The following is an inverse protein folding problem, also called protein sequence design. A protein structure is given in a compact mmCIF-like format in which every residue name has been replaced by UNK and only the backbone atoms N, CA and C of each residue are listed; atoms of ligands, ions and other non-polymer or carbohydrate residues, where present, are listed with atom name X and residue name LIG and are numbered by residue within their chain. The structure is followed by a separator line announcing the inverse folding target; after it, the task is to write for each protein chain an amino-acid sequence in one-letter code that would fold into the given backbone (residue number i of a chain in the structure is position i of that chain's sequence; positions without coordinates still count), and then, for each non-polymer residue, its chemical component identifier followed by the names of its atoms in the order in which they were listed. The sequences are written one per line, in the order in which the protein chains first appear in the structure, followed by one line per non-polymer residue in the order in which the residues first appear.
data_IF_041647756295
#
_entry.id   IF_041647756295
#
_cell.length_a   1.000
_cell.length_b   1.000
_cell.length_c   1.000
_cell.angle_alpha   90.00
_cell.angle_beta   90.00
_cell.angle_gamma   90.00
#
_symmetry.space_group_name_H-M   'P 1'
#
loop_
_entity.id
_entity.type
_entity.pdbx_description
1 polymer ?
#
# COMPACT_ATOMS: atom_id res chain seq x y z
N UNK A 1 43.41 0.78 6.35
CA UNK A 1 42.16 0.90 6.83
C UNK A 1 41.01 0.94 6.03
N UNK A 2 41.26 1.74 5.20
CA UNK A 2 39.85 1.48 4.34
C UNK A 2 39.57 0.59 3.14
N UNK A 3 41.24 -0.29 2.47
CA UNK A 3 40.91 -1.45 2.10
C UNK A 3 40.62 -2.44 2.44
N UNK A 4 40.75 -2.67 4.15
CA UNK A 4 40.28 -3.67 5.32
C UNK A 4 38.55 -3.34 5.36
N UNK A 5 38.20 -2.50 5.36
CA UNK A 5 36.87 -1.83 5.56
C UNK A 5 36.67 -2.25 4.44
N UNK A 6 36.50 -2.29 2.93
CA UNK A 6 36.35 -2.58 1.66
C UNK A 6 36.14 -3.95 1.52
N UNK A 7 37.18 -4.78 2.07
CA UNK A 7 36.95 -6.47 1.45
C UNK A 7 36.56 -7.08 2.30
N UNK A 8 36.17 -6.32 3.79
CA UNK A 8 35.19 -7.16 4.97
C UNK A 8 33.92 -6.52 4.84
N UNK A 9 33.09 -5.45 4.40
CA UNK A 9 32.08 -4.99 4.81
C UNK A 9 30.94 -4.51 3.28
N UNK A 10 31.61 -5.68 2.30
CA UNK A 10 31.04 -4.79 1.18
C UNK A 10 30.42 -6.39 0.58
N UNK A 11 29.83 -7.38 1.13
CA UNK A 11 28.62 -7.92 1.31
C UNK A 11 28.24 -8.41 0.18
N UNK A 12 28.79 -9.33 -0.55
CA UNK A 12 28.58 -9.49 -2.25
C UNK A 12 28.08 -8.29 -3.24
N UNK A 13 28.36 -7.26 -2.94
CA UNK A 13 28.03 -6.09 -3.46
C UNK A 13 29.12 -5.48 -3.93
N UNK A 14 29.16 -4.25 -4.80
CA UNK A 14 29.92 -3.12 -5.56
C UNK A 14 30.50 -2.32 -4.04
N UNK A 15 29.09 -2.15 -3.14
CA UNK A 15 29.51 -0.90 -2.53
C UNK A 15 29.79 -1.56 -0.56
N UNK A 16 30.24 -0.65 0.04
CA UNK A 16 30.13 -1.00 1.69
C UNK A 16 28.88 -0.81 2.29
N UNK A 17 28.08 -1.75 2.07
CA UNK A 17 26.71 -1.93 2.62
C UNK A 17 26.41 -2.19 4.20
N UNK A 18 27.62 -2.75 4.93
CA UNK A 18 26.93 -3.24 6.19
C UNK A 18 27.62 -2.32 6.97
N UNK A 19 26.47 -1.09 6.89
CA UNK A 19 27.26 0.48 7.70
C UNK A 19 27.44 -0.19 9.33
N UNK A 20 26.29 -1.02 9.36
CA UNK A 20 26.04 -1.43 10.96
C UNK A 20 27.32 -2.20 11.61
N UNK A 21 28.46 -2.59 10.33
CA UNK A 21 29.53 -3.62 10.58
C UNK A 21 30.55 -2.34 10.65
N UNK A 22 30.21 -1.53 9.88
CA UNK A 22 31.35 -0.62 9.96
C UNK A 22 31.79 0.49 11.01
N UNK A 23 30.13 0.73 11.81
CA UNK A 23 30.42 1.60 12.61
C UNK A 23 30.80 1.00 13.85
N UNK A 24 30.22 -0.32 13.66
CA UNK A 24 30.86 -1.10 15.36
C UNK A 24 32.24 -1.85 15.23
N UNK A 25 32.82 -1.86 14.06
CA UNK A 25 34.28 -2.00 13.87
C UNK A 25 35.24 -0.76 14.04
N UNK A 26 34.56 0.74 13.69
CA UNK A 26 35.14 1.71 14.19
C UNK A 26 35.36 2.58 15.63
N UNK A 27 33.93 1.72 16.15
CA UNK A 27 33.92 1.48 17.44
C UNK A 27 35.27 0.92 18.82
N UNK A 28 35.04 -0.36 18.43
CA UNK A 28 36.20 -1.28 18.56
C UNK A 28 37.71 -0.94 18.48
N UNK A 29 37.98 -0.29 17.67
CA UNK A 29 39.36 0.52 17.40
C UNK A 29 39.65 1.74 18.11
N UNK A 30 40.74 1.86 18.58
CA UNK A 30 41.05 2.97 19.42
C UNK A 30 41.35 3.75 18.53
N UNK A 31 40.93 5.15 18.28
CA UNK A 31 41.06 6.10 17.21
C UNK A 31 40.21 7.55 17.85
N UNK A 32 40.34 8.38 17.48
CA UNK A 32 40.35 9.83 17.68
C UNK A 32 38.63 10.09 16.78
N UNK A 33 38.15 10.93 17.13
CA UNK A 33 37.24 11.01 16.57
C UNK A 33 37.18 11.41 15.26
N UNK A 34 38.37 12.86 15.17
CA UNK A 34 38.65 12.95 13.72
C UNK A 34 39.26 11.91 12.98
N UNK A 35 39.99 11.50 13.44
CA UNK A 35 40.16 9.83 12.54
C UNK A 35 39.36 9.30 11.63
N UNK A 36 37.78 8.73 12.95
CA UNK A 36 37.14 7.99 12.60
C UNK A 36 36.01 8.87 11.56
N UNK A 37 35.63 10.30 11.86
CA UNK A 37 35.08 11.04 10.63
C UNK A 37 35.64 10.70 9.35
N UNK A 38 37.22 10.94 9.31
CA UNK A 38 38.08 10.88 7.92
C UNK A 38 37.79 9.61 7.48
N UNK A 39 37.73 8.49 7.83
CA UNK A 39 37.30 7.02 7.58
C UNK A 39 36.21 7.39 7.04
N UNK A 40 34.98 7.97 7.72
CA UNK A 40 33.67 7.77 7.30
C UNK A 40 33.56 8.52 5.82
N UNK A 41 34.45 9.72 5.51
CA UNK A 41 34.32 10.32 4.69
C UNK A 41 34.98 9.56 3.24
N UNK A 42 36.13 8.69 3.44
CA UNK A 42 36.53 8.19 2.97
C UNK A 42 35.44 6.64 2.54
N UNK A 43 34.94 6.42 2.67
CA UNK A 43 33.54 5.62 3.15
C UNK A 43 32.37 5.84 1.78
N UNK A 44 32.16 7.16 2.35
CA UNK A 44 31.55 7.95 1.11
C UNK A 44 31.63 8.39 0.06
N UNK A 45 33.24 8.75 -0.36
CA UNK A 45 33.62 8.68 -1.55
C UNK A 45 33.69 7.73 -2.36
N UNK A 46 33.84 6.61 -1.86
CA UNK A 46 33.76 5.31 -2.38
C UNK A 46 32.61 5.05 -2.85
N UNK A 47 31.78 5.03 -1.95
CA UNK A 47 30.42 4.37 -2.82
C UNK A 47 29.86 5.49 -3.69
N UNK A 48 30.23 6.50 -3.18
CA UNK A 48 29.86 7.11 -4.68
C UNK A 48 30.39 7.49 -6.09
N UNK A 49 31.76 7.15 -5.73
CA UNK A 49 32.30 6.72 -7.24
C UNK A 49 31.88 5.72 -7.55
N UNK A 50 31.78 4.02 -7.13
CA UNK A 50 31.00 3.19 -7.67
C UNK A 50 29.37 3.39 -8.29
N UNK A 51 29.18 4.54 -7.50
CA UNK A 51 27.48 5.01 -8.01
C UNK A 51 27.85 5.42 -9.14
N UNK A 52 28.41 6.11 -9.44
CA UNK A 52 28.54 7.05 -10.32
C UNK A 52 29.09 6.00 -11.79
N UNK A 53 29.89 5.44 -11.42
CA UNK A 53 30.30 4.14 -12.10
C UNK A 53 29.02 3.53 -13.20
N UNK A 54 28.30 2.96 -11.85
CA UNK A 54 27.36 2.41 -12.36
C UNK A 54 26.31 2.74 -13.02
N UNK A 55 25.85 4.10 -12.96
CA UNK A 55 24.89 4.65 -13.58
C UNK A 55 25.54 5.26 -14.96
N UNK A 56 27.08 5.27 -15.25
CA UNK A 56 27.23 5.33 -16.68
C UNK A 56 27.13 4.29 -17.49
N UNK A 57 27.71 3.09 -16.32
CA UNK A 57 27.59 1.64 -17.32
C UNK A 57 25.87 1.41 -17.16
N UNK A 58 24.88 1.76 -16.59
CA UNK A 58 23.04 1.43 -17.06
C UNK A 58 22.57 2.60 -18.21
N UNK A 59 23.62 3.69 -18.54
CA UNK A 59 23.06 4.37 -19.44
C UNK A 59 23.74 3.84 -20.55
N UNK A 60 24.98 2.79 -21.06
CA UNK A 60 25.65 2.81 -22.42
C UNK A 60 24.70 1.39 -21.97
N UNK A 61 24.04 0.88 -21.31
CA UNK A 61 23.43 -0.68 -21.82
C UNK A 61 21.66 -0.22 -22.23
N UNK A 62 21.35 0.93 -21.50
CA UNK A 62 20.18 1.85 -22.00
C UNK A 62 20.11 2.14 -23.73
N UNK A 63 21.40 2.78 -23.62
CA UNK A 63 21.73 2.78 -25.20
C UNK A 63 21.83 1.58 -26.19
N UNK A 64 22.63 0.69 -25.57
CA UNK A 64 22.27 -0.67 -26.39
C UNK A 64 21.09 -1.29 -26.72
N UNK A 65 20.79 -1.06 -25.59
CA UNK A 65 19.12 -1.98 -25.24
C UNK A 65 18.37 -1.03 -26.71
N UNK A 66 18.19 0.20 -26.80
CA UNK A 66 17.84 1.27 -27.60
C UNK A 66 18.12 1.17 -28.85
N UNK A 67 19.38 0.79 -29.46
CA UNK A 67 19.96 0.48 -30.49
C UNK A 67 19.71 -0.73 -31.05
N UNK A 68 19.44 -1.66 -30.39
CA UNK A 68 19.17 -2.96 -30.81
C UNK A 68 16.94 -3.31 -31.03
N UNK A 69 16.66 -2.52 -30.33
CA UNK A 69 15.40 -2.53 -30.42
C UNK A 69 14.84 -1.67 -32.03
N UNK A 70 16.03 -0.32 -31.71
CA UNK A 70 15.55 0.31 -33.18
C UNK A 70 16.19 -0.75 -34.45
N UNK A 71 17.18 -1.79 -34.31
CA UNK A 71 17.13 -2.50 -35.31
C UNK A 71 17.23 -3.98 -35.70
N UNK A 72 15.88 -4.02 -34.90
CA UNK A 72 15.25 -5.71 -34.87
C UNK A 72 13.64 -5.28 -35.92
N UNK A 73 13.33 -4.66 -36.44
CA UNK A 73 12.64 -4.11 -36.85
C UNK A 73 12.85 -4.66 -38.44
N UNK A 74 13.11 -5.69 -38.90
CA UNK A 74 12.98 -6.86 -40.17
C UNK A 74 13.92 -7.91 -39.80
N UNK A 75 13.61 -8.91 -39.56
CA UNK A 75 14.14 -10.38 -39.77
C UNK A 75 13.85 -10.85 -38.93
N UNK A 76 12.68 -12.19 -39.55
CA UNK A 76 12.64 -13.53 -38.91
C UNK A 76 13.85 -14.13 -38.13
N UNK A 77 13.91 -14.92 -37.09
CA UNK A 77 15.39 -15.88 -36.74
C UNK A 77 14.66 -17.23 -36.21
N UNK A 78 14.83 -18.01 -36.05
CA UNK A 78 14.59 -19.44 -35.81
C UNK A 78 14.12 -19.95 -34.69
N UNK A 79 13.44 -20.89 -34.57
CA UNK A 79 13.32 -21.57 -33.64
C UNK A 79 14.49 -22.49 -33.67
N UNK A 80 14.88 -21.99 -31.67
CA UNK A 80 15.58 -23.26 -31.31
C UNK A 80 15.15 -23.59 -30.27
N UNK A 81 15.15 -24.97 -29.82
CA UNK A 81 14.50 -25.47 -28.99
C UNK A 81 15.36 -25.72 -27.52
N UNK A 82 13.81 -25.65 -26.31
CA UNK A 82 14.63 -26.45 -25.55
C UNK A 82 16.01 -25.65 -24.35
N UNK A 83 15.29 -24.93 -23.47
CA UNK A 83 16.23 -24.42 -22.26
C UNK A 83 15.18 -23.95 -21.39
N UNK A 84 14.56 -25.31 -20.24
CA UNK A 84 13.99 -24.80 -19.02
C UNK A 84 14.67 -23.64 -18.19
N UNK A 85 14.12 -22.32 -18.73
CA UNK A 85 14.36 -21.62 -17.71
C UNK A 85 13.55 -21.42 -16.76
N UNK A 86 12.92 -21.69 -15.37
CA UNK A 86 11.55 -21.03 -14.50
C UNK A 86 11.15 -19.87 -15.13
N UNK A 87 10.06 -19.97 -15.26
CA UNK A 87 9.18 -18.70 -15.53
C UNK A 87 9.40 -17.58 -14.92
N UNK A 88 9.75 -16.24 -15.41
CA UNK A 88 9.82 -15.12 -14.89
C UNK A 88 7.92 -14.87 -15.04
N UNK A 89 7.41 -15.33 -14.26
CA UNK A 89 5.93 -14.98 -13.83
C UNK A 89 5.75 -13.06 -14.39
N UNK A 90 5.09 -13.15 -15.47
CA UNK A 90 4.86 -11.83 -15.91
C UNK A 90 4.70 -10.93 -15.16
N UNK A 91 5.16 -9.69 -15.23
CA UNK A 91 4.80 -8.45 -14.78
C UNK A 91 3.66 -8.07 -14.88
N UNK A 92 2.76 -8.60 -14.26
CA UNK A 92 1.44 -8.40 -14.62
C UNK A 92 1.81 -6.68 -13.39
N UNK A 93 1.36 -5.86 -13.95
CA UNK A 93 1.24 -4.55 -14.05
C UNK A 93 0.20 -3.98 -12.71
N UNK A 94 0.83 -4.78 -11.29
CA UNK A 94 0.17 -4.43 -9.90
C UNK A 94 -0.79 -3.09 -10.02
N UNK A 95 -2.10 -2.82 -10.23
CA UNK A 95 -2.76 -1.09 -10.21
C UNK A 95 -3.20 -1.34 -8.39
N UNK A 96 -2.01 -1.38 -7.52
CA UNK A 96 -2.11 -1.16 -6.49
C UNK A 96 -2.08 0.61 -6.70
N UNK A 97 -3.54 0.81 -6.40
CA UNK A 97 -3.72 2.36 -5.71
C UNK A 97 -2.76 3.45 -4.82
N UNK A 98 -1.38 3.30 -4.94
CA UNK A 98 -0.54 4.03 -3.77
C UNK A 98 -0.96 5.27 -3.74
N UNK A 99 -1.56 6.30 -4.73
CA UNK A 99 -1.72 7.70 -4.85
C UNK A 99 -3.00 7.38 -4.01
N UNK A 100 -3.79 6.74 -3.19
CA UNK A 100 -4.73 6.93 -2.18
C UNK A 100 -3.97 6.95 -1.22
N UNK A 101 -3.28 5.82 -0.82
CA UNK A 101 -2.33 5.78 0.83
C UNK A 101 -1.84 6.90 1.11
N UNK A 102 -1.04 7.42 -0.24
CA UNK A 102 -0.25 8.78 0.13
C UNK A 102 -1.20 9.97 0.75
N UNK A 103 -2.29 10.00 -0.39
CA UNK A 103 -3.19 11.08 0.12
C UNK A 103 -3.83 10.95 1.61
N UNK A 104 -4.31 9.54 2.43
CA UNK A 104 -4.72 9.27 3.62
C UNK A 104 -3.73 9.49 4.89
N UNK A 105 -2.34 9.26 4.20
CA UNK A 105 -1.34 9.20 5.14
C UNK A 105 -0.97 10.65 5.79
N UNK A 106 -1.14 11.54 4.20
CA UNK A 106 -1.22 12.87 4.29
C UNK A 106 -1.85 13.79 5.60
N UNK A 107 -3.04 13.04 5.33
CA UNK A 107 -3.99 14.01 6.31
C UNK A 107 -4.15 13.64 7.30
N UNK A 108 -3.45 12.51 7.63
CA UNK A 108 -3.36 12.11 9.41
C UNK A 108 -2.74 13.16 9.99
N UNK A 109 -3.93 13.23 11.42
CA UNK A 109 -3.35 14.33 12.38
C UNK A 109 -2.57 13.45 13.39
N UNK A 110 -3.04 12.33 13.32
CA UNK A 110 -2.01 11.10 14.53
C UNK A 110 -1.33 9.92 13.74
N UNK A 111 -0.30 9.61 14.59
CA UNK A 111 1.00 8.66 13.70
C UNK A 111 -0.07 7.64 13.85
N UNK A 112 -1.23 7.24 15.28
CA UNK A 112 -1.19 6.11 15.15
C UNK A 112 -2.93 5.29 14.34
N UNK A 113 -2.96 6.50 13.22
CA UNK A 113 -3.99 6.86 12.33
C UNK A 113 -3.50 5.78 11.17
N UNK A 114 -1.91 5.80 10.87
CA UNK A 114 -1.54 5.59 9.91
C UNK A 114 -1.31 3.90 10.02
N UNK A 115 -1.56 3.37 11.14
CA UNK A 115 -1.59 1.55 10.89
C UNK A 115 -2.67 1.20 10.71
N UNK A 116 -4.22 2.22 11.02
CA UNK A 116 -4.92 2.09 9.92
C UNK A 116 -5.40 1.58 8.59
N UNK A 117 -4.29 2.69 8.05
CA UNK A 117 -4.39 3.06 6.42
C UNK A 117 -3.36 2.10 5.93
N UNK A 118 -2.44 1.68 6.08
CA UNK A 118 -1.29 0.91 5.80
C UNK A 118 -1.63 -0.54 5.50
N UNK A 119 -1.59 -1.54 4.27
CA UNK A 119 -2.09 -2.75 4.11
C UNK A 119 -2.03 -3.47 5.05
N UNK A 120 -3.04 -4.59 5.34
CA UNK A 120 -2.51 -5.39 5.52
C UNK A 120 -1.10 -6.27 6.30
N UNK A 121 -0.94 -6.38 7.25
CA UNK A 121 0.77 -7.09 7.52
C UNK A 121 1.07 -8.23 6.65
N UNK A 122 -0.61 -9.31 6.64
CA UNK A 122 -0.22 -10.53 5.90
C UNK A 122 -0.88 -10.55 4.32
N UNK A 123 -0.75 -9.50 3.93
CA UNK A 123 -1.25 -9.58 2.48
C UNK A 123 0.15 -9.87 1.80
N UNK A 124 -0.55 -10.67 0.69
CA UNK A 124 0.99 -10.73 -0.42
C UNK A 124 1.42 -9.75 -1.04
N UNK A 125 0.83 -8.50 -0.74
CA UNK A 125 1.72 -7.63 -1.48
C UNK A 125 2.32 -6.14 -0.83
N UNK A 126 2.03 -6.76 0.76
CA UNK A 126 2.59 -5.92 1.99
C UNK A 126 3.61 -5.13 1.62
N UNK A 127 4.91 -5.73 1.62
CA UNK A 127 6.08 -5.10 1.53
C UNK A 127 6.38 -4.17 0.37
N UNK A 128 6.28 -4.64 -0.85
CA UNK A 128 5.76 -3.84 -2.05
C UNK A 128 5.11 -2.77 -1.98
N UNK A 129 3.85 -2.80 -1.63
CA UNK A 129 3.40 -1.07 -1.21
C UNK A 129 3.48 -0.71 -0.41
N UNK A 130 3.96 -1.14 0.86
CA UNK A 130 4.79 -0.53 1.63
C UNK A 130 6.46 0.21 1.36
N UNK A 131 6.86 -0.29 0.35
CA UNK A 131 8.12 0.33 -0.05
C UNK A 131 7.59 1.53 -1.51
N UNK A 132 6.52 1.14 -1.87
CA UNK A 132 5.87 2.24 -2.69
C UNK A 132 5.61 3.09 -2.27
N UNK A 133 4.82 3.21 -1.18
CA UNK A 133 4.81 3.95 -0.49
C UNK A 133 5.63 5.09 0.32
N UNK A 134 6.82 4.91 1.00
CA UNK A 134 7.97 4.95 1.58
C UNK A 134 8.74 5.90 0.28
N UNK A 135 8.79 5.16 -0.93
CA UNK A 135 9.30 5.87 -2.30
C UNK A 135 8.54 7.24 -2.80
N UNK A 136 7.61 6.84 -2.52
CA UNK A 136 6.37 8.36 -3.19
C UNK A 136 6.68 9.69 -2.01
N UNK A 137 6.41 9.10 -1.06
CA UNK A 137 6.92 10.07 -0.05
C UNK A 137 8.24 10.79 0.32
N UNK A 138 9.23 9.87 0.19
CA UNK A 138 10.50 10.55 -0.13
C UNK A 138 11.34 11.24 -1.31
N UNK A 139 10.11 11.20 -2.89
CA UNK A 139 10.29 11.18 -3.83
C UNK A 139 9.58 13.25 -3.77
N UNK A 140 8.30 13.26 -2.91
CA UNK A 140 7.91 14.19 -2.36
C UNK A 140 8.61 15.29 -1.47
N UNK A 141 9.13 14.60 -0.58
CA UNK A 141 10.42 15.29 0.37
C UNK A 141 11.30 16.01 -0.26
N UNK A 142 11.67 14.95 -1.61
CA UNK A 142 12.80 15.79 -2.99
C UNK A 142 12.43 16.78 -3.55
N UNK A 143 11.03 16.74 -3.82
CA UNK A 143 10.61 17.79 -5.00
C UNK A 143 10.62 19.47 -3.80
N UNK A 144 10.19 19.00 -2.66
CA UNK A 144 10.00 19.90 -1.61
C UNK A 144 11.30 20.79 -1.34
N UNK A 145 12.16 19.99 -1.26
CA UNK A 145 13.81 20.37 -1.05
C UNK A 145 14.29 20.89 -2.30
N UNK A 146 13.94 20.38 -3.87
CA UNK A 146 14.48 21.40 -4.77
C UNK A 146 13.82 22.36 -5.19
N UNK A 147 12.11 22.88 -4.93
CA UNK A 147 12.08 23.69 -4.77
C UNK A 147 12.68 25.13 -3.86
N UNK A 148 12.84 24.09 -2.36
CA UNK A 148 13.61 25.34 -1.51
C UNK A 148 15.11 25.51 -2.15
N UNK A 149 15.61 24.42 -2.81
CA UNK A 149 17.29 25.01 -3.54
C UNK A 149 16.77 26.27 -4.67
N UNK A 150 15.47 26.04 -5.44
CA UNK A 150 15.61 26.75 -6.36
C UNK A 150 15.25 28.08 -6.64
N UNK A 151 14.20 28.55 -5.15
CA UNK A 151 13.87 30.03 -4.70
C UNK A 151 14.80 30.32 -3.11
N UNK A 152 15.63 29.53 -3.17
CA UNK A 152 16.47 29.60 -1.74
C UNK A 152 17.37 31.13 -1.61
N UNK A 153 17.45 31.75 -2.42
CA UNK A 153 17.94 33.07 -2.26
C UNK A 153 16.97 34.62 -1.88
N UNK A 154 15.57 34.50 -2.80
CA UNK A 154 14.44 35.48 -2.44
C UNK A 154 13.36 34.86 -1.98
N UNK A 155 12.97 33.85 -1.48
CA UNK A 155 12.48 33.32 -0.49
C UNK A 155 12.17 33.69 0.85
N UNK A 156 11.22 34.77 1.55
CA UNK A 156 11.09 34.63 2.57
C UNK A 156 11.52 33.54 3.90
N UNK A 157 11.30 34.18 5.08
CA UNK A 157 11.78 32.72 6.41
C UNK A 157 10.34 32.44 6.61
N UNK A 158 9.40 32.82 6.36
CA UNK A 158 8.09 31.94 6.74
C UNK A 158 8.04 30.77 5.97
N UNK A 159 8.31 31.72 4.63
CA UNK A 159 7.80 30.34 3.36
C UNK A 159 9.03 29.33 3.78
N UNK A 160 10.15 29.47 4.06
CA UNK A 160 11.26 28.50 4.20
C UNK A 160 11.16 27.46 5.33
N UNK A 161 10.41 28.20 6.50
CA UNK A 161 10.21 27.62 7.85
C UNK A 161 8.78 26.80 7.28
N UNK A 162 7.90 27.25 6.51
CA UNK A 162 6.83 26.52 6.16
C UNK A 162 7.23 24.76 5.52
N UNK A 163 8.56 25.21 4.50
CA UNK A 163 8.40 24.16 3.48
C UNK A 163 9.51 23.09 4.55
N UNK A 164 10.19 23.52 5.27
CA UNK A 164 11.17 22.91 6.47
C UNK A 164 10.05 21.88 7.28
N UNK A 165 8.86 22.72 7.88
CA UNK A 165 8.12 21.81 8.58
C UNK A 165 7.51 20.67 8.08
N UNK A 166 7.00 21.18 6.35
CA UNK A 166 6.21 19.95 5.81
C UNK A 166 7.34 19.16 5.60
N UNK A 167 8.66 18.83 5.27
CA UNK A 167 9.60 18.33 5.37
C UNK A 167 9.78 17.44 6.13
N UNK A 168 9.74 17.51 7.53
CA UNK A 168 9.53 17.33 8.56
C UNK A 168 8.41 16.25 9.63
N UNK A 169 7.83 16.61 8.89
CA UNK A 169 6.06 16.17 9.29
C UNK A 169 6.06 14.95 8.27
N UNK A 170 6.77 15.18 6.85
CA UNK A 170 6.33 13.95 6.02
C UNK A 170 7.75 12.50 6.49
N UNK A 171 8.90 13.21 6.87
CA UNK A 171 9.75 11.85 7.11
C UNK A 171 9.44 11.61 8.69
N UNK A 172 8.71 12.51 9.62
CA UNK A 172 8.32 11.66 11.25
C UNK A 172 7.39 10.69 10.28
N UNK A 173 6.54 10.83 9.70
CA UNK A 173 5.71 9.61 9.13
C UNK A 173 6.27 8.58 8.72
N UNK A 174 6.79 8.91 7.51
CA UNK A 174 8.36 7.80 6.95
C UNK A 174 8.97 6.99 8.08
N UNK A 175 9.64 7.50 9.55
CA UNK A 175 10.13 6.95 9.48
C UNK A 175 9.05 6.16 11.23
N UNK A 176 7.92 6.40 11.21
CA UNK A 176 6.83 5.72 11.84
C UNK A 176 6.40 4.27 11.08
N UNK A 177 6.46 4.65 9.56
CA UNK A 177 6.39 3.46 8.78
C UNK A 177 7.00 1.90 8.85
N UNK A 178 8.23 2.79 9.27
CA UNK A 178 9.60 1.96 9.12
C UNK A 178 9.70 1.26 10.41
N UNK A 179 9.55 1.66 11.25
CA UNK A 179 9.28 1.32 12.62
C UNK A 179 8.49 0.05 12.29
N UNK A 180 7.06 0.22 12.07
CA UNK A 180 6.34 -1.02 11.58
C UNK A 180 6.75 -1.91 11.42
N UNK A 181 7.60 -2.11 10.10
CA UNK A 181 8.14 -2.38 9.51
C UNK A 181 9.23 -3.55 9.67
N UNK A 182 10.04 -2.61 10.70
CA UNK A 182 11.57 -3.31 11.26
C UNK A 182 10.35 -4.01 12.66
N UNK A 183 9.17 -3.87 13.54
CA UNK A 183 9.22 -4.53 14.32
C UNK A 183 8.25 -6.22 13.82
N UNK A 184 8.65 -6.53 12.33
CA UNK A 184 7.01 -7.14 12.16
C UNK A 184 8.09 -8.11 11.02
N UNK A 185 9.93 -8.00 10.90
CA UNK A 185 10.93 -8.51 10.55
C UNK A 185 11.05 -10.20 11.39
N UNK A 186 10.76 -9.89 12.47
CA UNK A 186 11.06 -10.21 13.71
C UNK A 186 10.02 -11.57 13.74
N UNK A 187 8.98 -11.07 13.04
CA UNK A 187 7.64 -12.03 13.36
C UNK A 187 7.37 -13.09 12.25
N UNK A 188 7.88 -12.91 11.20
CA UNK A 188 7.25 -13.44 9.78
C UNK A 188 8.17 -14.48 9.43
N UNK A 189 7.05 -15.87 9.38
CA UNK A 189 7.15 -17.30 8.40
C UNK A 189 5.95 -16.71 7.72
N UNK A 190 6.02 -16.39 6.33
CA UNK A 190 5.05 -16.16 5.68
C UNK A 190 4.28 -17.15 5.32
N UNK A 191 3.09 -17.20 5.88
CA UNK A 191 1.57 -18.23 5.82
C UNK A 191 0.71 -16.73 4.64
N UNK A 192 0.65 -17.90 3.79
CA UNK A 192 -0.65 -16.82 2.90
C UNK A 192 -1.88 -16.98 3.36
N UNK A 193 -2.16 -15.36 3.79
CA UNK A 193 -4.09 -14.98 4.35
C UNK A 193 -4.16 -13.88 3.44
N UNK A 194 -5.56 -14.85 2.74
CA UNK A 194 -6.41 -13.89 2.23
C UNK A 194 -7.55 -12.97 3.23
N UNK A 195 -7.28 -11.64 3.31
CA UNK A 195 -8.74 -11.14 3.96
C UNK A 195 -10.18 -12.06 4.33
N UNK A 196 -10.04 -11.88 5.62
CA UNK A 196 -11.90 -12.54 5.99
C UNK A 196 -12.69 -11.27 5.58
N UNK A 197 -13.69 -11.65 5.35
CA UNK A 197 -14.46 -10.74 4.93
C UNK A 197 -15.97 -11.07 6.39
N UNK A 198 -16.35 -10.16 7.32
CA UNK A 198 -17.66 -10.67 8.12
C UNK A 198 -18.66 -9.39 7.84
N UNK A 199 -19.40 -9.54 8.07
CA UNK A 199 -20.68 -8.61 7.56
C UNK A 199 -21.96 -8.44 8.76
N UNK A 200 -21.63 -6.86 8.53
CA UNK A 200 -22.59 -6.57 10.04
C UNK A 200 -24.19 -6.63 10.00
N UNK A 201 -24.68 -7.04 11.34
CA UNK A 201 -26.15 -8.06 11.45
C UNK A 201 -26.80 -6.55 12.00
N UNK A 202 -28.48 -6.65 11.26
CA UNK A 202 -29.02 -5.59 12.07
C UNK A 202 -29.57 -6.52 13.57
N UNK A 203 -29.97 -5.54 14.74
CA UNK A 203 -30.60 -5.97 15.66
C UNK A 203 -31.29 -7.84 15.53
N UNK A 204 -31.63 -7.54 14.48
CA UNK A 204 -32.66 -8.96 14.55
C UNK A 204 -31.98 -10.05 13.50
N UNK A 205 -30.64 -10.07 13.56
CA UNK A 205 -29.69 -10.65 12.76
C UNK A 205 -30.19 -10.41 11.23
N UNK A 206 -30.60 -9.71 10.42
CA UNK A 206 -30.52 -9.83 8.81
C UNK A 206 -29.21 -9.21 8.86
N UNK A 207 -28.64 -9.63 7.73
CA UNK A 207 -27.04 -9.28 7.22
C UNK A 207 -27.34 -8.16 6.44
N UNK A 208 -26.77 -6.94 6.27
CA UNK A 208 -26.80 -5.48 6.37
C UNK A 208 -26.68 -6.10 4.51
N UNK A 209 -25.95 -6.43 4.24
CA UNK A 209 -24.83 -6.42 2.73
C UNK A 209 -26.45 -7.08 1.58
N UNK A 210 -27.15 -8.13 1.96
CA UNK A 210 -27.96 -8.74 1.51
C UNK A 210 -29.23 -7.62 1.53
N UNK A 211 -29.66 -6.99 2.29
CA UNK A 211 -30.32 -5.98 2.52
C UNK A 211 -29.90 -4.68 1.24
N UNK A 212 -28.98 -4.27 1.18
CA UNK A 212 -28.22 -3.54 0.51
C UNK A 212 -28.26 -3.94 -0.98
N UNK A 213 -28.34 -5.06 -1.58
CA UNK A 213 -27.99 -5.50 -2.83
C UNK A 213 -29.15 -5.58 -3.21
N UNK A 214 -30.68 -5.48 -2.86
CA UNK A 214 -32.17 -5.61 -2.82
C UNK A 214 -32.47 -4.03 -3.65
N UNK A 215 -31.47 -3.00 -3.22
CA UNK A 215 -31.95 -1.61 -3.74
C UNK A 215 -30.84 -1.38 -4.77
N UNK A 216 -30.21 -2.16 -4.83
CA UNK A 216 -28.67 -1.86 -6.43
C UNK A 216 -29.14 -2.05 -7.29
N UNK A 217 -29.20 -1.51 -8.42
CA UNK A 217 -29.30 -2.42 -9.71
C UNK A 217 -28.34 -3.00 -10.36
N UNK A 218 -28.76 -4.41 -10.74
CA UNK A 218 -27.97 -5.27 -11.26
C UNK A 218 -26.62 -4.93 -12.17
N UNK A 219 -26.75 -3.83 -12.91
CA UNK A 219 -25.86 -3.23 -13.29
C UNK A 219 -24.27 -3.23 -12.71
N UNK A 220 -24.78 -3.17 -11.64
CA UNK A 220 -23.41 -2.33 -10.52
C UNK A 220 -22.93 -3.63 -9.72
N UNK A 221 -23.57 -4.84 -9.98
CA UNK A 221 -23.01 -6.34 -9.40
C UNK A 221 -21.23 -6.26 -9.83
N UNK A 222 -21.25 -6.52 -10.93
CA UNK A 222 -20.43 -6.66 -11.21
C UNK A 222 -18.64 -5.56 -10.84
N UNK A 223 -19.38 -4.09 -10.73
CA UNK A 223 -18.45 -3.42 -9.72
C UNK A 223 -18.31 -4.24 -8.46
N UNK A 224 -19.22 -4.33 -7.86
CA UNK A 224 -19.71 -4.65 -6.51
C UNK A 224 -18.69 -5.71 -6.19
N UNK A 225 -18.50 -6.80 -7.47
CA UNK A 225 -17.98 -7.85 -6.92
C UNK A 225 -16.28 -7.28 -6.76
N UNK A 226 -16.12 -6.81 -8.09
CA UNK A 226 -14.68 -6.40 -7.84
C UNK A 226 -13.82 -5.92 -6.71
N UNK A 227 -14.89 -4.90 -6.17
CA UNK A 227 -14.86 -4.29 -5.00
C UNK A 227 -14.50 -5.31 -3.51
N UNK A 228 -15.47 -5.95 -3.64
CA UNK A 228 -15.19 -7.29 -2.65
C UNK A 228 -13.80 -7.98 -2.44
N UNK A 229 -13.73 -8.50 -3.89
CA UNK A 229 -12.53 -9.45 -4.00
C UNK A 229 -11.26 -8.31 -3.49
N UNK A 230 -11.40 -6.79 -4.10
CA UNK A 230 -10.20 -6.14 -3.65
C UNK A 230 -9.39 -5.86 -1.98
N UNK A 231 -11.02 -6.18 -1.24
CA UNK A 231 -11.01 -5.85 0.13
C UNK A 231 -10.10 -7.36 0.78
N UNK A 232 -10.66 -8.77 -0.03
CA UNK A 232 -10.15 -9.99 0.01
C UNK A 232 -9.01 -10.38 -0.33
N UNK A 233 -8.28 -9.75 -1.19
CA UNK A 233 -6.93 -9.57 -2.06
C UNK A 233 -5.87 -9.05 -1.51
N UNK A 234 -6.80 -7.94 -0.86
CA UNK A 234 -5.44 -7.10 -0.19
C UNK A 234 -5.22 -5.74 -1.05
N UNK A 235 -5.79 -5.16 -2.21
CA UNK A 235 -5.25 -4.49 -2.99
C UNK A 235 -6.07 -3.32 -2.79
N UNK A 236 -7.02 -3.59 -2.19
CA UNK A 236 -8.10 -2.30 -1.61
C UNK A 236 -8.61 -0.89 -2.66
N UNK A 237 -9.47 -1.73 -4.19
CA UNK A 237 -9.36 -0.63 -5.12
C UNK A 237 -10.47 0.78 -5.04
N UNK A 238 -9.28 1.79 -5.42
CA UNK A 238 -9.50 3.40 -5.05
C UNK A 238 -9.81 3.57 -3.49
N UNK A 239 -8.57 2.93 -2.59
CA UNK A 239 -9.17 2.96 -1.35
C UNK A 239 -9.27 4.21 -0.64
N UNK A 240 -9.98 4.67 0.37
CA UNK A 240 -10.05 6.19 1.09
C UNK A 240 -10.60 5.76 2.27
N UNK A 241 -9.70 6.47 3.29
CA UNK A 241 -10.02 6.63 4.78
C UNK A 241 -10.99 7.58 5.17
N UNK A 242 -12.32 8.04 5.91
CA UNK A 242 -13.15 9.19 6.36
C UNK A 242 -11.95 9.24 7.61
N UNK A 243 -11.50 10.80 7.38
CA UNK A 243 -10.17 11.65 8.12
C UNK A 243 -10.93 12.94 8.87
N UNK A 244 -11.46 13.23 8.18
CA UNK A 244 -11.83 14.72 8.12
C UNK A 244 -13.49 14.60 8.83
N UNK A 245 -14.47 13.70 8.14
CA UNK A 245 -15.51 13.92 8.60
C UNK A 245 -15.69 12.93 9.86
N UNK A 246 -16.61 13.80 10.90
CA UNK A 246 -16.66 13.89 12.08
C UNK A 246 -17.62 12.54 12.28
N UNK A 247 -18.46 11.82 11.21
CA UNK A 247 -19.61 11.08 11.71
C UNK A 247 -19.14 9.97 10.81
N UNK A 248 -17.88 9.33 9.94
CA UNK A 248 -17.49 8.33 9.53
C UNK A 248 -15.98 8.57 9.82
N UNK A 249 -15.46 8.71 10.86
CA UNK A 249 -13.83 8.97 11.07
C UNK A 249 -13.50 7.75 11.97
N UNK A 250 -13.02 7.55 11.32
CA UNK A 250 -12.33 5.74 11.52
C UNK A 250 -12.54 4.86 10.35
N UNK A 251 -13.54 4.81 10.01
CA UNK A 251 -13.95 3.89 8.70
C UNK A 251 -13.39 4.12 7.43
N UNK A 252 -13.56 3.00 6.73
CA UNK A 252 -12.56 2.85 5.36
C UNK A 252 -13.71 3.06 4.05
N UNK A 253 -13.42 2.91 2.78
CA UNK A 253 -14.21 3.14 1.91
C UNK A 253 -13.20 2.30 0.22
N UNK A 254 -13.67 1.58 -0.26
CA UNK A 254 -13.44 1.39 -1.45
C UNK A 254 -14.65 1.63 -2.67
N UNK A 255 -14.14 1.68 -3.61
CA UNK A 255 -14.98 2.68 -4.77
C UNK A 255 -14.82 2.55 -6.17
N UNK A 256 -15.66 1.55 -6.94
CA UNK A 256 -15.81 1.84 -8.45
C UNK A 256 -15.85 3.66 -8.85
N UNK A 257 -16.47 3.33 -10.23
CA UNK A 257 -16.94 4.58 -10.21
C UNK A 257 -17.96 5.53 -9.85
N UNK A 258 -19.69 4.26 -9.56
CA UNK A 258 -20.56 5.17 -8.60
C UNK A 258 -20.77 4.29 -7.49
N UNK A 259 -20.23 3.25 -7.83
CA UNK A 259 -20.03 1.88 -6.26
C UNK A 259 -19.05 2.15 -5.62
N UNK A 260 -20.11 2.18 -4.04
CA UNK A 260 -18.79 2.30 -2.99
C UNK A 260 -19.14 0.83 -2.26
N UNK A 261 -17.90 0.51 -1.15
CA UNK A 261 -18.06 -0.28 -0.16
C UNK A 261 -17.56 0.04 0.91
N UNK A 262 -18.47 0.79 2.31
CA UNK A 262 -18.18 0.97 3.47
C UNK A 262 -17.41 -0.47 4.28
N UNK A 263 -16.47 -0.07 4.86
CA UNK A 263 -16.05 -1.41 5.75
C UNK A 263 -14.95 -0.72 7.21
N UNK A 264 -14.63 -1.47 8.55
CA UNK A 264 -13.32 -1.22 9.09
C UNK A 264 -12.84 -2.65 8.85
N UNK A 265 -11.69 -2.07 9.82
CA UNK A 265 -10.84 -3.44 10.18
C UNK A 265 -11.00 -3.82 11.58
N UNK A 266 -11.60 -5.24 11.85
CA UNK A 266 -11.76 -5.34 13.54
C UNK A 266 -10.70 -6.43 13.83
N UNK A 267 -9.72 -7.40 12.92
CA UNK A 267 -8.60 -7.61 13.58
C UNK A 267 -7.25 -8.00 12.80
N UNK A 268 -6.58 -8.45 12.61
CA UNK A 268 -5.68 -8.64 11.58
C UNK A 268 -5.89 -8.80 10.45
N UNK A 269 -6.50 -9.61 9.83
CA UNK A 269 -6.93 -10.22 8.34
C UNK A 269 -8.38 -10.14 8.46
N UNK A 270 -9.50 -9.76 9.51
CA UNK A 270 -10.64 -9.70 9.37
C UNK A 270 -11.38 -8.07 9.25
N UNK A 271 -12.30 -8.01 8.23
CA UNK A 271 -12.95 -6.68 7.85
C UNK A 271 -14.14 -7.17 7.57
N UNK A 272 -14.99 -6.12 8.55
CA UNK A 272 -16.23 -5.54 8.54
C UNK A 272 -16.98 -5.20 7.15
N UNK A 273 -17.91 -5.59 6.48
CA UNK A 273 -18.61 -4.99 5.40
C UNK A 273 -19.95 -4.68 6.04
N UNK A 274 -19.85 -3.09 6.51
CA UNK A 274 -20.50 -2.17 7.27
C UNK A 274 -21.90 -1.21 5.45
N UNK A 275 -21.70 -1.87 4.81
CA UNK A 275 -22.70 -0.52 3.78
C UNK A 275 -22.18 -0.71 2.70
N UNK A 276 -22.81 -1.17 1.48
CA UNK A 276 -23.17 -0.97 -0.03
C UNK A 276 -23.68 -0.90 -0.43
N UNK A 277 -23.58 1.04 -1.39
CA UNK A 277 -24.33 1.27 -2.01
C UNK A 277 -24.07 1.91 -3.48
N UNK A 278 -24.64 2.51 -4.39
CA UNK A 278 -24.42 3.07 -5.23
C UNK A 278 -24.66 4.85 -5.22
N UNK A 279 -23.63 5.25 -5.64
CA UNK A 279 -23.52 6.63 -5.06
C UNK A 279 -23.94 7.88 -6.18
N UNK A 280 -25.34 8.26 -6.12
CA UNK A 280 -26.13 9.22 -6.95
C UNK A 280 -25.39 10.69 -7.28
N UNK A 281 -25.44 11.39 -5.73
CA UNK A 281 -25.31 13.04 -5.69
C UNK A 281 -24.16 13.04 -4.43
N UNK A 282 -23.34 14.45 -4.32
CA UNK A 282 -23.41 14.23 -3.20
C UNK A 282 -23.73 14.90 -1.73
N UNK A 283 -25.34 15.76 -2.21
CA UNK A 283 -26.02 16.69 -1.28
C UNK A 283 -27.39 16.08 -0.91
N UNK A 284 -27.84 14.29 -1.12
CA UNK A 284 -28.34 14.28 -0.70
C UNK A 284 -29.16 13.62 1.08
N UNK A 285 -30.24 14.51 1.73
CA UNK A 285 -29.92 14.10 3.07
C UNK A 285 -30.77 12.75 3.46
N UNK A 286 -30.92 12.08 2.07
CA UNK A 286 -31.76 10.75 2.40
C UNK A 286 -30.86 9.93 2.84
N UNK A 287 -29.62 10.04 1.87
CA UNK A 287 -28.37 9.21 1.60
C UNK A 287 -27.54 9.47 3.09
N UNK A 288 -27.28 10.76 3.25
CA UNK A 288 -26.66 11.30 4.56
C UNK A 288 -27.12 10.46 5.76
N UNK A 289 -28.46 10.28 6.31
CA UNK A 289 -29.43 9.51 7.09
C UNK A 289 -28.93 8.21 6.95
N UNK A 290 -28.92 7.59 5.65
CA UNK A 290 -28.85 5.95 5.58
C UNK A 290 -27.19 6.03 6.14
N UNK A 291 -26.36 7.05 5.65
CA UNK A 291 -24.95 6.38 5.74
C UNK A 291 -24.59 6.59 7.84
N UNK A 292 -25.44 7.55 8.01
CA UNK A 292 -25.42 7.42 9.78
C UNK A 292 -25.94 6.62 10.23
N UNK A 293 -27.34 6.00 10.01
CA UNK A 293 -27.68 5.00 10.57
C UNK A 293 -27.27 3.73 10.65
N UNK A 294 -26.41 3.68 9.47
CA UNK A 294 -25.80 2.29 9.10
C UNK A 294 -24.14 2.69 10.19
N UNK A 295 -23.60 3.23 10.22
CA UNK A 295 -22.33 4.24 11.19
C UNK A 295 -23.17 3.75 12.44
N UNK A 296 -24.28 4.07 13.10
CA UNK A 296 -24.28 4.16 14.13
C UNK A 296 -24.71 2.41 14.83
N UNK A 297 -25.46 1.64 13.90
CA UNK A 297 -25.75 0.24 13.98
C UNK A 297 -24.14 -0.46 14.19
N UNK A 298 -23.32 0.13 13.14
CA UNK A 298 -21.85 -0.43 13.35
C UNK A 298 -21.22 -0.29 14.85
N UNK A 299 -21.55 1.30 15.09
CA UNK A 299 -20.64 1.45 16.59
C UNK A 299 -20.96 0.45 17.57
N UNK A 300 -22.42 0.34 17.55
CA UNK A 300 -23.11 -0.12 18.78
C UNK A 300 -22.92 -1.74 18.76
N UNK A 301 -22.43 -2.10 17.90
CA UNK A 301 -22.38 -3.64 17.42
C UNK A 301 -20.30 -4.13 17.43
N UNK A 302 -19.63 -2.59 17.46
CA UNK A 302 -18.42 -2.90 16.99
C UNK A 302 -17.46 -3.78 18.57
N UNK A 303 -17.63 -3.61 19.32
CA UNK A 303 -16.68 -4.25 20.26
C UNK A 303 -17.29 -5.79 20.19
N UNK A 304 -18.31 -6.34 20.23
CA UNK A 304 -18.69 -7.99 19.95
C UNK A 304 -18.35 -8.08 18.57
N UNK A 305 -18.32 -7.22 17.50
CA UNK A 305 -17.95 -7.71 16.25
C UNK A 305 -16.09 -8.12 16.28
N UNK A 306 -15.52 -7.24 16.98
CA UNK A 306 -14.01 -7.41 17.36
C UNK A 306 -13.74 -8.68 18.24
N UNK A 307 -14.68 -8.69 19.12
CA UNK A 307 -14.49 -10.04 19.98
C UNK A 307 -14.77 -11.48 19.45
N UNK A 308 -16.05 -11.52 18.26
CA UNK A 308 -16.08 -12.48 17.43
C UNK A 308 -15.25 -12.91 16.34
N UNK A 309 -14.22 -11.85 16.18
CA UNK A 309 -13.42 -11.87 15.21
C UNK A 309 -12.30 -12.72 15.20
N UNK A 310 -12.50 -13.18 16.30
CA UNK A 310 -11.62 -14.56 16.92
C UNK A 310 -11.97 -15.92 17.17
N UNK A 311 -13.37 -15.96 16.73
CA UNK A 311 -14.64 -17.25 16.85
C UNK A 311 -14.51 -17.61 15.36
N UNK A 312 -14.05 -18.81 15.65
CA UNK A 312 -13.87 -19.90 14.41
C UNK A 312 -15.81 -20.12 13.60
N UNK A 313 -16.37 -20.84 14.31
CA UNK A 313 -17.77 -20.60 14.05
C UNK A 313 -18.45 -19.41 13.07
N UNK A 314 -17.95 -18.22 14.13
CA UNK A 314 -18.48 -16.83 13.32
C UNK A 314 -18.06 -16.84 11.96
N UNK A 315 -16.41 -16.99 11.91
CA UNK A 315 -15.81 -16.87 10.22
C UNK A 315 -16.18 -17.45 9.82
N UNK A 316 -16.91 -19.03 9.75
CA UNK A 316 -16.99 -20.09 8.74
C UNK A 316 -18.38 -19.94 8.54
N UNK A 317 -19.84 -18.93 9.68
CA UNK A 317 -20.56 -18.59 9.09
C UNK A 317 -20.63 -17.61 8.12
N UNK A 318 -19.94 -16.74 7.97
CA UNK A 318 -19.28 -15.46 7.39
C UNK A 318 -18.77 -15.70 5.80
N UNK A 319 -18.11 -16.90 6.09
CA UNK A 319 -17.76 -17.93 4.88
C UNK A 319 -18.52 -18.27 3.99
N UNK A 320 -19.56 -18.77 4.61
CA UNK A 320 -21.09 -19.49 4.08
C UNK A 320 -22.16 -17.89 3.35
N UNK A 321 -21.67 -16.84 4.35
CA UNK A 321 -23.02 -15.80 3.53
C UNK A 321 -21.92 -15.43 2.54
N UNK A 322 -20.21 -15.00 2.52
CA UNK A 322 -19.97 -14.43 1.56
C UNK A 322 -19.96 -14.99 0.19
N UNK A 323 -20.16 -16.77 -0.04
CA UNK A 323 -20.69 -17.63 -0.78
C UNK A 323 -21.67 -17.22 -1.47
N UNK A 324 -22.69 -16.71 -0.85
CA UNK A 324 -24.00 -16.56 -0.95
C UNK A 324 -24.13 -15.22 -1.76
N UNK A 325 -23.73 -14.24 -1.29
CA UNK A 325 -23.26 -13.06 -1.51
C UNK A 325 -22.88 -12.90 -3.22
N UNK A 326 -21.78 -13.89 -3.01
CA UNK A 326 -20.86 -13.92 -4.33
C UNK A 326 -22.24 -14.59 -5.65
N UNK A 327 -22.58 -15.74 -5.28
CA UNK A 327 -23.36 -16.30 -5.80
C UNK A 327 -24.41 -15.24 -6.32
N UNK A 328 -25.28 -14.52 -5.44
CA UNK A 328 -26.43 -13.32 -5.60
C UNK A 328 -25.59 -12.54 -6.61
N UNK A 329 -24.54 -12.15 -6.65
CA UNK A 329 -23.70 -10.90 -7.73
C UNK A 329 -23.48 -11.44 -9.00
N UNK A 330 -23.04 -13.09 -8.73
CA UNK A 330 -22.96 -13.97 -10.30
C UNK A 330 -24.34 -14.23 -10.88
N UNK A 331 -25.12 -14.63 -10.11
CA UNK A 331 -26.60 -15.34 -10.65
C UNK A 331 -27.10 -14.50 -11.90
N UNK A 332 -27.48 -12.75 -11.33
CA UNK A 332 -27.64 -12.20 -12.15
C UNK A 332 -26.81 -11.76 -13.71
N UNK A 333 -25.66 -11.69 -13.40
CA UNK A 333 -24.73 -11.52 -14.71
C UNK A 333 -25.51 -12.50 -15.47
N UNK A 334 -25.61 -13.70 -15.76
CA UNK A 334 -25.72 -14.80 -16.12
C UNK A 334 -27.04 -14.54 -17.20
N UNK A 335 -28.06 -13.64 -16.41
CA UNK A 335 -29.57 -13.12 -17.33
C UNK A 335 -29.56 -12.40 -18.12
N UNK A 336 -28.19 -11.59 -18.28
CA UNK A 336 -28.10 -10.52 -19.37
C UNK A 336 -27.29 -11.08 -20.69
N UNK A 337 -26.78 -12.06 -20.71
CA UNK A 337 -26.48 -12.92 -21.77
C UNK A 337 -27.53 -13.88 -22.84
N UNK A 338 -28.39 -14.10 -21.95
CA UNK A 338 -29.60 -14.90 -22.43
C UNK A 338 -30.95 -14.23 -23.25
N UNK A 339 -31.18 -13.20 -23.31
CA UNK A 339 -31.83 -11.99 -23.91
C UNK A 339 -31.01 -11.39 -25.38
N UNK A 340 -30.56 -12.04 -26.45
CA UNK A 340 -30.80 -11.52 -27.71
C UNK A 340 -30.70 -13.40 -28.62
N UNK A 341 -32.07 -13.34 -28.22
CA UNK A 341 -32.55 -14.15 -29.51
C UNK A 341 -33.86 -13.89 -30.07
#
# INVERSE_FOLDING_TARGET
MLEYIIEKFRKNSKFINDLDGVENYLNSVDMTFEEKNKILIQIYEYNSKIYSMLRDDNRRLEKIISTRQSSNSKKELPKISNVKSNCHKAIVPLTIDVKSYIRSIKDCKSLCDIEKILPDKESENYFDVIYTIILKLYEEVMEIKKLLHQDGKDSDLETRNFFENEIELIMIKINYIKQIMKEEVKTVETVKSNNEIVFLKTNYGNVCAFSDLKDIPTEYYDSFYELLESICDGSFKNFKTFTNNVMLKGLSEVRGEQTRIIFDRVSNNVYVIIYMFVKKTDKNASYQASLQNRNDLYTSNRDEIRELANNPEYLEENINLKAKLYETLKGKIRKRGSISG
#
